data_IF_074033508395
#
_entry.id   IF_074033508395
#
_cell.length_a   1.000
_cell.length_b   1.000
_cell.length_c   1.000
_cell.angle_alpha   90.00
_cell.angle_beta   90.00
_cell.angle_gamma   90.00
#
_symmetry.space_group_name_H-M   'P 1'
#
loop_
_entity.id
_entity.type
_entity.pdbx_description
1 polymer ?
#
# COMPACT_ATOMS: atom_id res chain seq x y z
N UNK A 1 -11.42 52.23 5.02
CA UNK A 1 -10.56 50.92 5.98
C UNK A 1 -11.04 49.88 5.31
N UNK A 2 -10.24 49.21 4.82
CA UNK A 2 -10.63 47.98 4.40
C UNK A 2 -9.39 46.65 5.47
N UNK A 3 -10.11 46.08 6.13
CA UNK A 3 -10.03 44.85 6.66
C UNK A 3 -10.26 44.28 5.85
N UNK A 4 -8.75 43.45 5.61
CA UNK A 4 -8.54 42.05 5.06
C UNK A 4 -8.62 41.10 6.05
N UNK A 5 -9.45 39.84 6.18
CA UNK A 5 -9.66 38.99 6.90
C UNK A 5 -8.72 38.10 6.08
N UNK A 6 -7.61 37.54 6.92
CA UNK A 6 -7.11 36.47 6.65
C UNK A 6 -7.39 35.12 7.55
N UNK A 7 -7.70 34.58 6.37
CA UNK A 7 -8.54 33.04 6.45
C UNK A 7 -7.66 32.08 7.07
N UNK A 8 -7.59 31.50 7.91
CA UNK A 8 -6.61 30.20 8.59
C UNK A 8 -7.41 29.17 7.28
N UNK A 9 -6.49 29.03 6.88
CA UNK A 9 -7.09 27.61 5.92
C UNK A 9 -6.33 26.18 6.93
N UNK A 10 -7.37 25.45 7.35
CA UNK A 10 -6.25 24.29 7.57
C UNK A 10 -5.92 23.36 7.18
N UNK A 11 -5.18 23.26 7.49
CA UNK A 11 -4.00 22.24 6.57
C UNK A 11 -4.22 20.95 6.74
N UNK A 12 -5.07 20.89 5.39
CA UNK A 12 -5.47 19.25 5.17
C UNK A 12 -4.77 18.14 5.36
N UNK A 13 -5.07 17.52 6.48
CA UNK A 13 -3.75 16.15 7.17
C UNK A 13 -4.00 15.81 5.47
N UNK A 14 -2.55 15.78 4.45
CA UNK A 14 -2.10 15.04 3.86
C UNK A 14 -3.00 13.60 4.12
N UNK A 15 -3.44 12.48 3.23
CA UNK A 15 -4.35 11.72 3.31
C UNK A 15 -2.74 10.46 2.84
N UNK A 16 -1.72 11.09 2.76
CA UNK A 16 -0.33 10.30 2.53
C UNK A 16 -0.23 9.64 4.21
N UNK A 17 -0.37 10.34 5.23
CA UNK A 17 -0.22 10.01 6.65
C UNK A 17 -1.18 9.34 6.76
N UNK A 18 -2.38 9.12 6.11
CA UNK A 18 -3.73 8.32 6.11
C UNK A 18 -3.10 7.00 5.98
N UNK A 19 -2.79 6.82 5.35
CA UNK A 19 -2.15 5.27 4.44
C UNK A 19 -1.12 4.66 5.46
N UNK A 20 -0.29 5.45 6.15
CA UNK A 20 0.74 4.94 7.21
C UNK A 20 -0.09 4.14 7.91
N UNK A 21 0.51 2.99 9.01
CA UNK A 21 0.14 1.78 9.30
C UNK A 21 0.46 0.69 9.18
N UNK A 22 -0.61 -0.72 9.67
CA UNK A 22 -0.41 -1.86 9.62
C UNK A 22 -1.69 -2.27 8.82
N UNK A 23 -1.93 -2.99 7.63
CA UNK A 23 -2.39 -3.17 7.31
C UNK A 23 -2.32 -4.71 6.97
N UNK A 24 -3.92 -5.73 7.63
CA UNK A 24 -3.73 -7.15 6.32
C UNK A 24 -4.73 -7.42 5.42
N UNK A 25 -4.18 -8.00 4.69
CA UNK A 25 -4.71 -8.50 3.54
C UNK A 25 -5.83 -9.32 3.85
N UNK A 26 -7.46 -9.28 2.73
CA UNK A 26 -8.13 -9.74 2.95
C UNK A 26 -8.76 -10.89 4.16
N UNK A 27 -7.65 -12.06 3.25
CA UNK A 27 -7.58 -13.11 4.49
C UNK A 27 -6.67 -13.45 5.56
N UNK A 28 -5.97 -11.97 5.53
CA UNK A 28 -5.35 -12.21 6.71
C UNK A 28 -4.35 -13.12 7.50
N UNK A 29 -3.78 -12.97 5.92
CA UNK A 29 -2.71 -14.40 5.86
C UNK A 29 -1.10 -13.21 5.83
N UNK A 30 -0.91 -11.77 5.62
CA UNK A 30 -0.03 -11.14 5.59
C UNK A 30 -0.71 -9.80 5.95
N UNK A 31 0.60 -9.21 6.63
CA UNK A 31 0.31 -7.73 7.37
C UNK A 31 1.92 -6.99 6.69
N UNK A 32 1.41 -5.69 6.38
CA UNK A 32 1.78 -4.76 5.95
C UNK A 32 2.46 -3.87 6.20
N UNK A 33 3.39 -3.31 7.25
CA UNK A 33 3.80 -1.84 7.77
C UNK A 33 3.42 -0.90 6.26
N UNK A 34 2.85 -0.40 6.19
CA UNK A 34 2.71 1.00 5.15
C UNK A 34 3.78 2.17 5.88
N UNK A 35 4.42 2.43 5.56
CA UNK A 35 5.83 3.56 6.01
C UNK A 35 6.26 4.95 4.96
N UNK A 36 6.79 5.69 5.19
CA UNK A 36 7.56 6.68 4.43
C UNK A 36 8.73 5.98 4.34
N UNK A 37 9.30 6.20 2.87
CA UNK A 37 10.57 5.91 2.08
C UNK A 37 10.81 6.87 1.27
N UNK A 38 11.77 8.16 2.32
CA UNK A 38 11.98 9.22 1.81
C UNK A 38 10.93 9.93 1.51
N UNK A 39 10.38 10.77 -0.02
CA UNK A 39 9.87 11.07 -0.35
C UNK A 39 8.48 10.39 -1.56
N UNK A 40 8.20 9.06 -0.65
CA UNK A 40 7.94 7.87 -1.11
C UNK A 40 6.72 7.08 -0.48
N UNK A 41 5.61 6.39 -0.16
CA UNK A 41 5.19 5.74 0.37
C UNK A 41 5.87 3.87 0.34
N UNK A 42 6.10 3.07 1.02
CA UNK A 42 6.25 1.98 0.69
C UNK A 42 6.04 0.99 1.87
N UNK A 43 5.93 -0.66 1.66
CA UNK A 43 5.17 -1.76 2.33
C UNK A 43 5.92 -2.29 3.02
N UNK A 44 6.24 -3.21 3.75
CA UNK A 44 7.38 -4.17 4.18
C UNK A 44 6.47 -5.29 5.34
N UNK A 45 6.29 -6.48 4.53
CA UNK A 45 5.60 -7.57 5.59
C UNK A 45 6.49 -7.70 6.99
N UNK A 46 5.41 -7.27 8.13
CA UNK A 46 5.79 -7.44 9.31
C UNK A 46 5.28 -8.67 10.13
N UNK A 47 4.30 -9.60 9.21
CA UNK A 47 3.56 -10.80 9.84
C UNK A 47 3.07 -11.06 8.83
N UNK A 48 3.11 -12.72 8.65
CA UNK A 48 3.01 -13.81 7.51
C UNK A 48 2.26 -14.89 8.25
N UNK A 49 1.16 -15.42 8.00
CA UNK A 49 0.71 -17.14 8.27
C UNK A 49 2.12 -18.29 7.29
N UNK A 50 2.04 -19.32 8.33
CA UNK A 50 2.57 -20.06 7.70
C UNK A 50 2.74 -20.99 6.35
N UNK A 51 1.46 -20.86 5.91
CA UNK A 51 1.19 -21.22 4.44
C UNK A 51 1.79 -19.63 3.66
N UNK A 52 1.13 -18.52 3.88
CA UNK A 52 2.00 -17.38 3.01
C UNK A 52 2.99 -17.05 2.80
N UNK A 53 4.18 -18.09 3.77
CA UNK A 53 5.44 -18.07 3.94
C UNK A 53 5.79 -19.18 3.11
N UNK A 54 5.17 -20.64 3.44
CA UNK A 54 5.54 -20.99 2.30
C UNK A 54 5.25 -21.50 0.84
N UNK A 55 4.03 -20.72 -0.07
CA UNK A 55 3.66 -20.26 -0.82
C UNK A 55 4.52 -19.48 -1.16
N UNK A 56 5.29 -18.44 -0.75
CA UNK A 56 6.03 -17.13 -1.11
C UNK A 56 7.48 -18.17 -1.70
N UNK A 57 7.56 -18.77 -0.38
CA UNK A 57 9.07 -19.99 -0.48
C UNK A 57 8.96 -20.50 -1.62
N UNK A 58 7.99 -21.35 -2.18
CA UNK A 58 7.69 -22.18 -3.45
C UNK A 58 7.93 -21.37 -4.69
N UNK A 59 7.40 -20.46 -4.84
CA UNK A 59 7.61 -18.67 -5.74
C UNK A 59 8.86 -18.23 -5.92
N UNK A 60 9.91 -18.93 -4.63
CA UNK A 60 11.58 -18.03 -4.99
C UNK A 60 11.38 -16.65 -4.07
N UNK A 61 11.01 -16.62 -3.21
CA UNK A 61 11.02 -15.70 -2.15
C UNK A 61 11.26 -16.09 -0.50
N UNK A 62 12.80 -16.32 -0.51
CA UNK A 62 13.34 -17.01 0.84
C UNK A 62 12.64 -16.86 1.72
N UNK A 63 12.51 -15.00 2.10
CA UNK A 63 12.08 -14.78 3.23
C UNK A 63 10.94 -13.71 3.37
N UNK A 64 9.77 -14.25 3.33
CA UNK A 64 8.62 -13.33 3.28
C UNK A 64 8.41 -11.97 4.03
N UNK A 65 8.59 -12.46 5.41
CA UNK A 65 8.58 -11.47 6.52
C UNK A 65 9.95 -10.42 5.89
N UNK A 66 9.70 -9.31 5.90
CA UNK A 66 11.03 -8.26 5.86
C UNK A 66 10.89 -7.82 4.27
N UNK A 67 10.67 -8.63 3.79
CA UNK A 67 10.01 -8.22 2.06
C UNK A 67 9.18 -6.72 1.99
N UNK A 68 9.43 -6.13 0.66
CA UNK A 68 8.81 -5.00 0.72
C UNK A 68 8.14 -5.38 -0.60
N UNK A 69 7.03 -5.23 -0.22
CA UNK A 69 5.57 -5.60 -1.18
C UNK A 69 5.57 -4.40 -2.22
N UNK A 70 5.20 -3.15 -1.42
CA UNK A 70 5.15 -2.19 -1.84
C UNK A 70 6.49 -1.20 -2.28
N UNK A 71 6.20 -0.59 -3.41
CA UNK A 71 7.80 0.23 -3.51
C UNK A 71 7.50 1.66 -4.33
N UNK A 72 8.02 2.63 -4.35
CA UNK A 72 7.64 4.21 -5.23
C UNK A 72 6.40 4.75 -5.21
N UNK A 73 5.89 4.11 -4.03
CA UNK A 73 4.05 4.74 -4.42
C UNK A 73 4.34 6.44 -4.21
N UNK A 74 3.17 6.63 -5.36
CA UNK A 74 3.64 8.27 -4.77
C UNK A 74 2.35 8.86 -5.08
N UNK A 75 1.37 9.65 -4.48
CA UNK A 75 0.48 10.50 -4.79
C UNK A 75 -0.09 10.89 -6.18
N UNK A 76 -0.81 10.13 -6.87
CA UNK A 76 -1.54 10.74 -8.48
C UNK A 76 -1.84 12.31 -7.69
N UNK A 77 -2.43 12.99 -9.18
CA UNK A 77 -3.61 14.06 -9.00
C UNK A 77 -4.92 13.66 -8.75
N UNK A 78 -5.17 12.58 -7.92
CA UNK A 78 -6.40 12.00 -7.78
C UNK A 78 -6.63 11.88 -6.05
N UNK A 79 -5.31 11.88 -5.58
CA UNK A 79 -4.96 11.35 -4.28
C UNK A 79 -4.64 9.93 -3.89
N UNK A 80 -4.66 9.41 -5.20
CA UNK A 80 -4.60 8.03 -5.23
C UNK A 80 -3.15 7.24 -5.07
N UNK A 81 -2.73 6.51 -4.53
CA UNK A 81 -1.53 6.16 -4.58
C UNK A 81 -0.89 5.48 -5.58
N UNK A 82 0.11 4.86 -6.36
CA UNK A 82 0.69 4.39 -7.33
C UNK A 82 2.20 4.32 -7.48
N UNK A 83 2.48 3.33 -7.64
CA UNK A 83 3.50 2.09 -7.45
C UNK A 83 4.18 0.88 -7.92
N UNK A 84 4.99 -0.07 -7.55
CA UNK A 84 4.99 -1.21 -7.77
C UNK A 84 5.18 -1.97 -7.00
N UNK A 85 4.17 -2.83 -6.98
CA UNK A 85 3.76 -4.13 -5.82
C UNK A 85 4.52 -5.10 -6.53
N UNK A 86 5.52 -6.14 -5.82
CA UNK A 86 5.78 -7.39 -5.66
C UNK A 86 5.21 -8.32 -5.15
N UNK A 87 4.83 -9.76 -6.06
CA UNK A 87 4.19 -10.54 -5.65
C UNK A 87 5.31 -11.76 -5.29
N UNK A 88 5.40 -12.47 -3.74
CA UNK A 88 6.43 -13.14 -3.75
C UNK A 88 5.84 -14.64 -3.98
N UNK A 89 4.56 -14.85 -4.09
CA UNK A 89 4.10 -16.40 -4.32
C UNK A 89 4.37 -16.83 -6.23
N UNK A 90 4.92 -15.66 -7.18
CA UNK A 90 5.36 -15.48 -7.82
C UNK A 90 6.60 -14.87 -8.23
N UNK A 91 7.04 -14.49 -7.43
CA UNK A 91 8.45 -13.63 -7.47
C UNK A 91 8.24 -12.87 -8.88
N UNK A 92 6.78 -12.09 -9.26
CA UNK A 92 6.83 -10.70 -9.76
C UNK A 92 6.52 -9.51 -8.83
N UNK A 93 7.01 -8.76 -10.40
CA UNK A 93 6.23 -7.14 -9.77
C UNK A 93 5.25 -6.35 -11.05
N UNK A 94 4.84 -5.83 -10.27
CA UNK A 94 3.65 -5.33 -11.22
C UNK A 94 3.48 -3.76 -10.74
N UNK A 95 2.40 -3.13 -11.91
CA UNK A 95 2.12 -1.67 -11.51
C UNK A 95 0.80 -1.98 -10.75
N UNK A 96 1.03 -1.07 -9.59
CA UNK A 96 -0.53 -1.43 -8.57
C UNK A 96 -0.91 0.27 -8.11
N UNK A 97 -1.90 0.50 -7.59
CA UNK A 97 -2.57 1.26 -6.85
C UNK A 97 -3.40 0.94 -5.76
N UNK A 98 -3.29 2.36 -4.65
CA UNK A 98 -3.69 1.67 -3.22
C UNK A 98 -4.64 2.86 -3.29
N UNK A 99 -5.83 3.01 -2.65
CA UNK A 99 -6.97 3.99 -3.01
C UNK A 99 -7.50 3.82 -1.15
N UNK A 100 -7.18 4.67 -0.26
CA UNK A 100 -8.11 4.77 0.85
C UNK A 100 -9.46 5.12 0.52
N UNK A 101 -10.27 4.05 1.08
CA UNK A 101 -11.70 4.46 0.92
C UNK A 101 -12.55 4.92 2.26
N UNK A 102 -11.67 4.81 3.74
CA UNK A 102 -12.12 5.22 4.82
C UNK A 102 -10.67 5.09 5.83
N UNK A 103 -10.33 5.75 6.97
CA UNK A 103 -9.66 5.38 7.69
C UNK A 103 -8.79 4.01 7.84
N UNK A 104 -9.76 3.13 8.07
CA UNK A 104 -9.71 1.70 8.42
C UNK A 104 -9.68 0.64 7.13
N UNK A 105 -10.17 1.31 5.92
CA UNK A 105 -10.48 0.49 4.57
C UNK A 105 -9.56 0.65 3.75
N UNK A 106 -8.29 0.10 2.81
CA UNK A 106 -8.30 0.62 1.82
C UNK A 106 -8.21 -0.63 0.58
N UNK A 107 -8.08 0.06 -1.08
CA UNK A 107 -8.37 -1.16 -1.94
C UNK A 107 -7.15 -1.19 -2.52
N UNK A 108 -6.33 -2.25 -2.83
CA UNK A 108 -5.32 -2.43 -3.30
C UNK A 108 -5.22 -2.96 -4.45
N UNK A 109 -5.36 -2.56 -5.83
CA UNK A 109 -5.18 -3.40 -6.90
C UNK A 109 -3.78 -2.98 -7.94
N UNK A 110 -3.70 -4.72 -8.25
CA UNK A 110 -2.34 -4.25 -9.64
C UNK A 110 -2.67 -5.18 -11.09
N UNK A 111 -2.04 -4.58 -11.61
CA UNK A 111 -2.25 -4.93 -13.29
C UNK A 111 -1.27 -5.90 -13.84
N UNK A 112 -0.93 -7.23 -14.77
CA UNK A 112 0.09 -7.50 -15.24
C UNK A 112 0.87 -6.14 -16.39
N UNK A 113 1.86 -6.25 -16.90
CA UNK A 113 2.95 -5.17 -17.99
C UNK A 113 1.56 -5.14 -19.09
N UNK A 114 1.02 -4.20 -19.53
CA UNK A 114 0.17 -3.98 -20.59
C UNK A 114 -1.10 -3.76 -20.01
N UNK A 115 -1.70 -3.65 -18.64
CA UNK A 115 -2.90 -3.42 -17.77
C UNK A 115 -3.55 -4.86 -18.63
N UNK A 116 -3.36 -5.71 -18.51
CA UNK A 116 -4.34 -6.67 -18.61
C UNK A 116 -4.21 -7.66 -17.06
N UNK A 117 -5.00 -8.34 -17.33
CA UNK A 117 -5.18 -9.04 -16.03
C UNK A 117 -5.29 -8.57 -14.62
N UNK A 118 -6.13 -7.53 -13.91
CA UNK A 118 -5.37 -6.98 -13.25
C UNK A 118 -6.60 -7.55 -11.67
N UNK A 119 -5.52 -7.57 -10.82
CA UNK A 119 -6.44 -8.23 -9.55
C UNK A 119 -6.74 -6.94 -8.54
N UNK A 120 -7.76 -7.38 -7.50
CA UNK A 120 -8.12 -6.43 -6.30
C UNK A 120 -8.00 -6.90 -4.98
N UNK A 121 -7.72 -6.18 -4.10
CA UNK A 121 -7.62 -6.77 -2.82
C UNK A 121 -8.25 -5.66 -1.55
N UNK A 122 -8.79 -5.84 -1.00
CA UNK A 122 -9.38 -4.98 0.09
C UNK A 122 -8.11 -5.35 1.38
N UNK A 123 -7.46 -4.02 1.43
CA UNK A 123 -6.61 -3.89 3.05
C UNK A 123 -7.19 -3.74 4.45
N UNK A 124 -7.20 -4.10 5.44
CA UNK A 124 -8.15 -3.65 6.41
C UNK A 124 -6.64 -3.01 7.50
N UNK A 125 -7.19 -1.88 7.94
CA UNK A 125 -6.21 -1.41 9.07
C UNK A 125 -6.36 -2.67 10.39
N UNK A 126 -5.38 -2.76 11.07
CA UNK A 126 -5.56 -3.43 12.51
C UNK A 126 -4.73 -2.75 13.57
N UNK A 127 -4.17 -1.43 13.41
CA UNK A 127 -3.52 -0.74 14.57
C UNK A 127 -4.04 0.75 13.82
#
# INVERSE_FOLDING_TARGET
MAMLIAGWQPAAAADGDAAIGIWRNTQNSVHIEARHCGASMCGKVVWASAKAIADARRGGTANLVGTDLFRDFRKDKRGQWRGKVFVPDINKTFSGTVMLIDANTAKGSGCLVGRVGCRSQTLTRIK
#
